data_IF_163733230048
#
_entry.id   IF_163733230048
#
_cell.length_a   1.000
_cell.length_b   1.000
_cell.length_c   1.000
_cell.angle_alpha   90.00
_cell.angle_beta   90.00
_cell.angle_gamma   90.00
#
_symmetry.space_group_name_H-M   'P 1'
#
loop_
_entity.id
_entity.type
_entity.pdbx_description
1 polymer ?
#
# COMPACT_ATOMS: atom_id res chain seq x y z
N UNK A 1 6.42 19.41 4.80
CA UNK A 1 7.13 18.72 3.87
C UNK A 1 7.84 19.67 3.17
N UNK A 2 8.62 19.78 2.48
CA UNK A 2 8.78 20.26 0.66
C UNK A 2 8.87 19.48 -0.30
N UNK A 3 8.50 20.05 -1.24
CA UNK A 3 8.24 19.26 -2.23
C UNK A 3 9.51 19.44 -3.30
N UNK A 4 9.95 18.52 -4.28
CA UNK A 4 11.07 18.74 -4.75
C UNK A 4 10.34 17.83 -6.30
N UNK A 5 10.86 18.32 -7.54
CA UNK A 5 10.84 17.57 -8.68
C UNK A 5 12.08 16.22 -8.68
N UNK A 6 11.60 15.16 -9.34
CA UNK A 6 12.27 14.37 -9.53
C UNK A 6 12.54 13.79 -10.34
N UNK A 7 13.88 13.09 -10.84
CA UNK A 7 14.41 13.15 -12.25
C UNK A 7 13.42 12.30 -13.28
N UNK A 8 13.43 12.94 -14.51
CA UNK A 8 12.19 12.46 -15.60
C UNK A 8 12.94 10.81 -15.77
N UNK A 9 11.44 10.77 -15.88
CA UNK A 9 11.38 8.97 -16.00
C UNK A 9 12.16 8.78 -17.18
N UNK A 10 13.14 7.37 -17.49
CA UNK A 10 13.36 6.96 -18.84
C UNK A 10 13.66 5.37 -18.79
N UNK A 11 13.23 4.92 -19.93
CA UNK A 11 12.37 5.54 -20.99
C UNK A 11 10.85 5.97 -20.68
N UNK A 12 10.17 6.85 -21.31
CA UNK A 12 8.75 7.07 -21.63
C UNK A 12 7.86 6.55 -22.74
N UNK A 13 7.43 5.20 -22.95
CA UNK A 13 6.85 4.63 -23.87
C UNK A 13 5.76 3.70 -23.27
N UNK A 14 5.20 3.24 -24.32
CA UNK A 14 3.74 2.00 -24.15
C UNK A 14 4.64 0.88 -24.37
N UNK A 15 4.52 0.27 -23.15
CA UNK A 15 4.70 -1.12 -23.06
C UNK A 15 5.71 -1.27 -22.57
N UNK A 16 6.45 -0.43 -22.21
CA UNK A 16 7.96 -0.36 -21.63
C UNK A 16 7.81 -0.23 -20.45
N UNK A 17 8.75 -0.47 -19.20
CA UNK A 17 9.35 -0.15 -17.77
C UNK A 17 9.67 1.52 -17.78
N UNK A 18 8.94 2.41 -17.27
CA UNK A 18 9.43 3.52 -17.02
C UNK A 18 10.34 3.85 -15.51
N UNK A 19 11.25 4.41 -15.71
CA UNK A 19 11.95 4.39 -14.17
C UNK A 19 12.47 5.76 -14.23
N UNK A 20 12.35 5.91 -12.68
CA UNK A 20 13.33 7.15 -12.45
C UNK A 20 13.48 6.60 -10.48
N UNK A 21 14.81 7.56 -10.60
CA UNK A 21 15.48 7.30 -9.43
C UNK A 21 15.68 8.42 -8.32
N UNK A 22 14.76 8.40 -7.40
CA UNK A 22 14.61 9.87 -6.06
C UNK A 22 16.07 9.86 -5.57
N UNK A 23 16.80 10.89 -5.81
CA UNK A 23 17.70 11.76 -5.59
C UNK A 23 18.07 11.71 -4.23
N UNK A 24 19.79 11.12 -4.23
CA UNK A 24 19.89 10.89 -2.41
C UNK A 24 20.35 12.58 -1.64
N UNK A 25 18.94 13.15 -1.30
CA UNK A 25 19.37 14.21 -0.57
C UNK A 25 19.29 13.87 0.98
N UNK A 26 19.53 14.23 1.61
CA UNK A 26 19.61 14.37 3.21
C UNK A 26 18.38 14.77 4.08
N UNK A 27 17.29 14.08 2.82
CA UNK A 27 16.08 14.31 4.04
C UNK A 27 14.95 12.90 3.91
N UNK A 28 14.25 12.91 4.72
CA UNK A 28 13.23 11.31 4.74
C UNK A 28 12.24 12.07 3.14
N UNK A 29 11.85 10.64 2.80
CA UNK A 29 10.91 10.73 1.70
C UNK A 29 9.59 9.97 2.08
N UNK A 30 8.39 11.20 2.30
CA UNK A 30 7.10 10.54 2.73
C UNK A 30 6.60 10.36 1.85
N UNK A 31 6.44 10.92 0.56
CA UNK A 31 5.55 10.59 -0.55
C UNK A 31 6.28 10.85 -1.83
N UNK A 32 5.85 10.22 -2.89
CA UNK A 32 5.75 10.52 -4.16
C UNK A 32 4.84 10.78 -5.05
N UNK A 33 4.39 11.81 -5.87
CA UNK A 33 3.24 11.98 -6.84
C UNK A 33 3.34 12.04 -8.20
N UNK A 34 2.94 10.55 -8.53
CA UNK A 34 2.88 10.63 -10.08
C UNK A 34 2.34 11.47 -10.73
N UNK A 35 2.62 12.34 -11.57
CA UNK A 35 1.57 13.08 -12.71
C UNK A 35 1.73 12.30 -14.46
N UNK A 36 0.44 12.06 -14.74
CA UNK A 36 1.22 11.46 -16.30
C UNK A 36 -0.32 11.95 -17.20
N UNK A 37 0.34 12.26 -18.24
CA UNK A 37 -0.38 13.11 -19.52
C UNK A 37 -0.55 11.98 -20.44
N UNK A 38 -1.23 12.66 -22.29
CA UNK A 38 -1.02 11.98 -23.11
C UNK A 38 -1.87 10.62 -22.77
N UNK A 39 -0.92 9.49 -23.46
CA UNK A 39 -2.01 8.44 -23.35
C UNK A 39 -1.72 7.33 -22.01
N UNK A 40 -1.19 7.82 -21.31
CA UNK A 40 -1.28 7.49 -20.11
C UNK A 40 -2.80 7.76 -19.10
N UNK A 41 -3.40 7.04 -18.33
CA UNK A 41 -4.19 7.01 -17.65
C UNK A 41 -4.06 5.67 -16.57
N UNK A 42 -5.10 6.07 -15.55
CA UNK A 42 -4.83 5.49 -13.85
C UNK A 42 -5.11 3.93 -14.69
N UNK A 43 -6.16 3.41 -15.72
CA UNK A 43 -6.68 2.51 -16.05
C UNK A 43 -5.20 1.43 -16.73
N UNK A 44 -4.90 2.68 -17.91
CA UNK A 44 -3.73 1.57 -18.73
C UNK A 44 -2.61 1.59 -18.01
N UNK A 45 -2.02 2.17 -16.34
CA UNK A 45 -0.97 2.13 -15.62
C UNK A 45 -1.29 0.56 -15.55
N UNK A 46 -0.59 -0.67 -15.49
CA UNK A 46 -0.80 -2.06 -15.31
C UNK A 46 0.19 -2.08 -13.66
N UNK A 47 0.97 -1.67 -13.93
CA UNK A 47 1.94 -1.79 -12.35
C UNK A 47 2.77 -0.62 -11.89
N UNK A 48 2.82 -0.31 -11.11
CA UNK A 48 3.62 0.37 -10.47
C UNK A 48 4.23 -0.39 -9.18
N UNK A 49 5.61 0.32 -9.21
CA UNK A 49 6.69 -0.66 -8.06
C UNK A 49 7.49 0.72 -7.70
N UNK A 50 7.61 0.19 -6.39
CA UNK A 50 9.16 1.05 -5.56
C UNK A 50 9.99 -0.30 -5.31
N UNK A 51 11.04 0.40 -5.47
CA UNK A 51 12.37 -0.74 -5.28
C UNK A 51 13.26 0.31 -3.99
N UNK A 52 14.14 -0.43 -2.94
CA UNK A 52 15.44 -0.33 -2.66
C UNK A 52 16.27 -1.09 -2.67
N UNK A 53 17.43 -0.92 -3.74
CA UNK A 53 18.35 -1.33 -4.30
C UNK A 53 17.12 -2.39 -5.34
N UNK A 54 17.74 -3.89 -5.21
CA UNK A 54 16.77 -4.74 -6.09
C UNK A 54 15.16 -5.13 -5.30
N UNK A 55 15.31 -4.99 -4.16
CA UNK A 55 14.02 -5.33 -3.19
C UNK A 55 13.00 -4.70 -3.44
N UNK A 56 12.07 -4.90 -3.79
CA UNK A 56 10.11 -4.20 -3.57
C UNK A 56 9.34 -4.01 -2.30
N UNK A 57 9.18 -2.78 -2.20
CA UNK A 57 8.62 -2.11 -0.77
C UNK A 57 7.53 -1.85 -1.11
N UNK A 58 7.16 -1.02 -2.54
CA UNK A 58 5.77 -0.80 -2.89
C UNK A 58 5.07 -1.76 -4.31
N UNK A 59 4.25 -2.40 -4.26
CA UNK A 59 3.74 -3.01 -5.01
C UNK A 59 4.15 -4.42 -5.10
N UNK A 60 3.51 -4.88 -6.60
CA UNK A 60 3.20 -4.67 -7.97
C UNK A 60 1.77 -4.10 -7.71
N UNK A 61 1.27 -2.91 -8.14
CA UNK A 61 -0.10 -2.31 -8.01
C UNK A 61 -0.22 -1.41 -9.26
N UNK A 62 -1.59 -1.97 -9.93
CA UNK A 62 -2.55 -1.41 -10.81
C UNK A 62 -2.11 0.30 -10.69
N UNK A 63 -2.52 1.49 -11.33
CA UNK A 63 -2.78 2.61 -10.97
C UNK A 63 -4.26 2.81 -10.58
N UNK A 64 -5.11 1.88 -11.28
CA UNK A 64 -6.80 1.90 -10.40
C UNK A 64 -6.72 1.49 -8.91
N UNK A 65 -5.89 0.19 -8.77
CA UNK A 65 -5.92 -0.36 -7.10
C UNK A 65 -5.01 0.91 -6.45
N UNK A 66 -4.52 1.59 -6.58
CA UNK A 66 -3.45 2.40 -6.40
C UNK A 66 -4.47 3.78 -5.41
N UNK A 67 -5.46 4.20 -6.59
CA UNK A 67 -6.39 4.91 -6.97
C UNK A 67 -7.42 4.85 -5.81
N UNK A 68 -8.06 3.80 -5.48
CA UNK A 68 -8.63 3.25 -4.41
C UNK A 68 -8.29 3.20 -3.26
N UNK A 69 -6.96 2.63 -2.78
CA UNK A 69 -6.59 2.93 -1.82
C UNK A 69 -6.16 4.89 -1.32
N UNK A 70 -5.72 4.92 -2.28
CA UNK A 70 -5.62 6.64 -1.99
C UNK A 70 -7.27 7.40 -1.73
N UNK A 71 -8.47 7.01 -2.19
CA UNK A 71 -9.18 7.35 -1.91
C UNK A 71 -9.81 7.10 -0.94
N UNK A 72 -9.09 5.29 -0.33
CA UNK A 72 -10.08 4.71 0.96
C UNK A 72 -9.31 5.79 2.04
N UNK A 73 -8.03 6.20 1.52
CA UNK A 73 -7.42 7.07 2.64
C UNK A 73 -7.54 8.71 2.89
N UNK A 74 -8.51 9.38 1.92
CA UNK A 74 -9.35 10.09 1.50
C UNK A 74 -8.14 11.02 1.27
N UNK A 75 -7.20 10.79 0.48
CA UNK A 75 -6.06 11.40 -0.80
C UNK A 75 -7.00 12.01 -1.82
N UNK A 76 -6.59 13.30 -2.36
CA UNK A 76 -7.54 14.03 -3.24
C UNK A 76 -7.76 13.24 -4.65
N UNK A 77 -8.31 13.21 -5.09
CA UNK A 77 -8.60 12.40 -6.45
C UNK A 77 -8.40 13.41 -7.60
N UNK A 78 -8.02 13.02 -8.47
CA UNK A 78 -7.81 13.69 -9.99
C UNK A 78 -7.22 12.28 -10.92
N UNK A 79 -7.75 12.39 -12.32
CA UNK A 79 -7.82 11.78 -13.78
C UNK A 79 -6.45 11.49 -14.02
N UNK A 80 -5.13 12.59 -13.64
CA UNK A 80 -4.13 12.59 -14.20
C UNK A 80 -2.47 12.59 -13.12
N UNK A 81 -3.07 12.19 -12.17
CA UNK A 81 -2.39 11.83 -11.16
C UNK A 81 -2.60 10.43 -9.73
N UNK A 82 -1.84 10.17 -9.69
CA UNK A 82 -1.87 8.90 -8.58
C UNK A 82 -0.97 10.03 -7.43
N UNK A 83 -0.56 9.21 -6.44
CA UNK A 83 -0.08 9.08 -4.99
C UNK A 83 0.65 8.04 -4.30
N UNK A 84 1.82 8.23 -4.37
CA UNK A 84 2.29 6.64 -3.30
C UNK A 84 2.82 7.37 -2.06
N UNK A 85 2.09 7.03 -1.05
CA UNK A 85 2.39 7.53 0.55
C UNK A 85 3.21 6.78 1.26
N UNK A 86 4.29 7.02 1.88
CA UNK A 86 5.07 6.27 3.00
C UNK A 86 5.09 6.75 4.24
N UNK A 87 4.10 8.05 4.10
CA UNK A 87 3.64 8.37 5.53
C UNK A 87 2.14 8.77 5.62
N UNK A 88 1.72 8.18 6.70
CA UNK A 88 0.22 8.35 7.03
C UNK A 88 -0.31 9.84 7.64
N UNK A 89 -0.82 10.64 6.90
CA UNK A 89 -1.38 12.37 7.01
C UNK A 89 -2.13 12.35 7.63
N UNK A 90 -2.58 11.61 8.41
CA UNK A 90 -4.11 11.86 9.04
C UNK A 90 -4.15 11.25 10.34
N UNK A 91 -2.83 11.24 10.76
CA UNK A 91 -2.79 10.44 12.17
C UNK A 91 -2.45 11.99 13.02
N UNK A 92 -2.90 11.84 14.26
CA UNK A 92 -2.85 12.87 15.23
C UNK A 92 -1.54 13.46 15.84
N UNK A 93 -0.81 12.49 15.88
CA UNK A 93 0.39 13.44 16.17
C UNK A 93 1.83 13.35 15.16
N UNK A 94 2.90 13.97 15.20
CA UNK A 94 3.52 14.45 14.07
C UNK A 94 4.90 12.94 14.41
N UNK A 95 4.89 12.35 15.22
CA UNK A 95 5.73 11.60 14.96
C UNK A 95 5.40 9.96 14.03
N UNK A 96 3.64 9.98 14.76
CA UNK A 96 3.01 8.78 13.65
C UNK A 96 2.95 9.28 12.48
N UNK A 97 2.56 10.47 12.24
CA UNK A 97 2.30 10.90 10.87
C UNK A 97 3.76 10.86 9.96
N UNK A 98 4.66 10.69 10.50
CA UNK A 98 6.04 10.76 9.75
C UNK A 98 6.39 9.21 9.75
N UNK A 99 6.30 8.31 10.57
CA UNK A 99 6.75 7.11 10.88
C UNK A 99 5.82 6.32 9.12
N UNK A 100 7.13 5.50 8.40
CA UNK A 100 6.87 4.84 7.83
C UNK A 100 7.78 5.48 6.14
N UNK A 101 8.27 6.99 6.33
CA UNK A 101 8.85 7.47 5.81
C UNK A 101 10.31 7.27 5.29
N UNK A 102 10.80 7.53 4.62
CA UNK A 102 12.41 7.00 3.97
C UNK A 102 13.78 7.64 4.71
N UNK A 103 13.99 7.65 5.29
CA UNK A 103 15.30 7.98 5.47
C UNK A 103 16.39 7.89 4.71
N UNK A 104 16.55 8.57 3.54
CA UNK A 104 17.56 7.96 2.39
C UNK A 104 18.85 7.89 2.67
N UNK A 105 19.31 9.06 3.20
CA UNK A 105 20.71 8.50 4.14
C UNK A 105 20.95 7.20 4.87
N UNK A 106 20.11 6.75 5.81
CA UNK A 106 20.49 5.55 6.19
C UNK A 106 20.46 4.48 5.62
N UNK A 107 20.07 4.62 4.36
CA UNK A 107 19.97 2.98 3.15
C UNK A 107 21.53 2.74 3.18
N UNK A 108 22.56 3.97 3.22
CA UNK A 108 23.62 3.67 2.65
C UNK A 108 23.49 3.54 0.94
N UNK A 109 24.17 2.96 0.54
CA UNK A 109 24.48 3.01 -1.08
C UNK A 109 23.39 2.02 -1.85
N UNK A 110 22.19 2.24 -1.51
CA UNK A 110 20.94 1.69 -2.14
C UNK A 110 20.13 2.62 -2.63
N UNK A 111 20.10 2.84 -3.63
CA UNK A 111 19.03 3.67 -4.54
C UNK A 111 17.79 3.26 -4.40
N UNK A 112 16.33 4.00 -4.53
CA UNK A 112 15.33 4.10 -4.72
C UNK A 112 14.88 4.19 -5.95
N UNK A 113 14.14 3.57 -6.32
CA UNK A 113 13.46 3.49 -7.50
C UNK A 113 12.47 3.27 -7.77
N UNK A 114 11.53 4.11 -8.35
CA UNK A 114 10.08 4.44 -8.68
C UNK A 114 9.82 3.74 -10.66
N UNK A 115 9.18 2.40 -10.56
CA UNK A 115 8.95 1.85 -11.61
C UNK A 115 7.54 1.99 -11.73
N UNK A 116 7.01 2.56 -13.27
CA UNK A 116 5.89 2.65 -13.94
C UNK A 116 5.77 1.93 -15.65
N UNK A 117 4.91 0.89 -15.30
CA UNK A 117 4.06 0.23 -16.33
C UNK A 117 3.13 0.65 -17.17
N UNK A 118 2.89 1.22 -18.26
CA UNK A 118 1.74 1.34 -18.67
C UNK A 118 1.40 0.47 -20.17
N UNK A 119 0.18 0.13 -20.47
CA UNK A 119 -0.53 -1.00 -21.85
C UNK A 119 -1.06 0.27 -22.00
N UNK A 120 -0.95 1.27 -22.44
CA UNK A 120 -1.60 2.04 -23.77
C UNK A 120 -1.37 1.40 -24.87
N UNK A 121 -2.42 1.19 -25.90
CA UNK A 121 -2.60 1.05 -27.49
C UNK A 121 -1.74 1.56 -28.17
N UNK A 122 -1.61 3.13 -28.12
CA UNK A 122 -1.22 4.53 -29.01
C UNK A 122 -1.12 5.45 -27.79
N UNK A 123 -0.48 6.18 -28.62
CA UNK A 123 -0.06 7.76 -28.00
C UNK A 123 1.17 7.78 -27.54
N UNK A 124 1.31 9.23 -27.66
CA UNK A 124 2.78 9.77 -26.51
C UNK A 124 2.38 9.80 -25.27
N UNK A 125 2.82 9.06 -24.42
CA UNK A 125 2.82 8.91 -23.21
C UNK A 125 3.23 10.37 -22.22
N UNK A 126 3.20 10.93 -21.47
CA UNK A 126 3.96 11.87 -21.03
C UNK A 126 4.13 11.71 -19.00
N UNK A 127 4.55 11.57 -18.26
CA UNK A 127 5.29 10.80 -17.31
C UNK A 127 6.40 11.29 -16.27
N UNK A 128 5.86 11.87 -14.76
CA UNK A 128 6.90 12.82 -13.94
C UNK A 128 6.33 13.08 -12.79
N UNK A 129 7.15 13.11 -11.72
CA UNK A 129 6.97 12.63 -10.29
C UNK A 129 7.31 13.90 -9.55
N UNK A 130 6.82 14.60 -8.58
CA UNK A 130 7.42 14.95 -7.25
C UNK A 130 7.28 13.88 -5.76
N UNK A 131 8.53 14.05 -5.25
CA UNK A 131 8.78 14.23 -4.17
C UNK A 131 8.18 14.79 -2.93
N UNK A 132 7.89 14.46 -1.88
CA UNK A 132 7.82 15.01 -0.83
C UNK A 132 8.32 14.77 0.21
N UNK A 133 9.36 15.50 0.80
CA UNK A 133 10.52 15.48 2.24
C UNK A 133 10.00 16.24 2.91
N UNK A 134 10.73 15.26 4.13
CA UNK A 134 10.40 15.71 5.94
C UNK A 134 12.64 15.89 5.73
N UNK A 135 12.56 16.39 7.12
CA UNK A 135 13.87 16.18 8.03
C UNK A 135 14.21 15.18 8.32
N UNK A 136 14.85 14.32 8.30
CA UNK A 136 15.32 13.36 8.87
C UNK A 136 14.90 12.68 10.12
N UNK A 137 14.06 11.58 10.45
CA UNK A 137 13.94 11.49 11.52
C UNK A 137 14.91 10.42 12.24
N UNK A 138 16.22 9.89 12.07
CA UNK A 138 17.12 9.69 12.62
C UNK A 138 18.52 10.74 12.88
N UNK A 139 19.09 9.97 13.96
CA UNK A 139 20.46 10.86 13.75
C UNK A 139 21.29 10.48 12.90
N UNK A 140 21.96 11.52 11.96
CA UNK A 140 23.03 11.36 10.42
C UNK A 140 23.89 10.59 11.19
N UNK A 141 24.20 11.14 12.38
CA UNK A 141 25.80 10.77 13.23
C UNK A 141 26.19 8.95 12.68
N UNK A 142 24.76 8.51 13.10
CA UNK A 142 24.67 6.91 12.95
C UNK A 142 23.96 6.22 12.41
N UNK A 143 24.24 6.50 11.08
CA UNK A 143 23.11 5.51 10.15
C UNK A 143 23.02 4.37 10.28
N UNK A 144 21.83 3.65 10.30
CA UNK A 144 21.59 2.43 10.43
C UNK A 144 20.28 2.00 9.28
N UNK A 145 20.22 1.39 8.35
CA UNK A 145 19.62 0.89 7.54
C UNK A 145 18.40 0.10 8.33
N UNK A 146 18.47 -0.13 9.24
CA UNK A 146 17.63 -1.03 9.89
C UNK A 146 17.29 -0.59 11.43
N UNK A 147 17.46 0.80 11.45
CA UNK A 147 16.75 1.49 12.61
C UNK A 147 15.74 2.59 12.14
N UNK A 148 15.65 2.29 10.88
CA UNK A 148 14.62 2.93 10.87
C UNK A 148 13.01 2.02 10.40
N UNK A 149 11.96 2.25 10.64
CA UNK A 149 11.00 1.78 10.05
C UNK A 149 9.92 2.55 8.76
N UNK A 150 10.11 1.58 7.75
CA UNK A 150 9.56 2.26 6.16
C UNK A 150 8.04 1.54 6.42
N UNK A 151 7.12 2.41 5.31
CA UNK A 151 5.82 1.74 5.15
C UNK A 151 5.92 1.08 4.16
N UNK A 152 5.88 -0.32 3.67
CA UNK A 152 5.68 -1.26 2.78
C UNK A 152 4.35 -1.51 2.15
N UNK A 153 3.96 -1.77 0.97
CA UNK A 153 2.59 -1.83 0.63
C UNK A 153 2.96 -3.13 -0.45
N UNK A 154 2.94 -4.37 0.14
CA UNK A 154 3.05 -5.31 -0.70
C UNK A 154 1.79 -6.10 -1.66
N UNK A 155 1.58 -6.25 -2.42
CA UNK A 155 0.22 -6.88 -2.85
C UNK A 155 0.73 -8.41 -3.30
N UNK A 156 -0.14 -9.51 -3.16
CA UNK A 156 -0.34 -10.66 -3.00
C UNK A 156 -1.51 -11.63 -3.04
N UNK A 157 -1.01 -12.11 -4.45
CA UNK A 157 -2.43 -12.88 -4.72
C UNK A 157 -2.59 -14.15 -3.93
N UNK A 158 -3.63 -14.29 -3.32
CA UNK A 158 -3.67 -15.57 -2.54
C UNK A 158 -4.48 -16.60 -3.59
N UNK A 159 -3.74 -17.76 -3.13
CA UNK A 159 -4.24 -18.81 -3.26
C UNK A 159 -5.59 -19.24 -3.61
N UNK A 160 -6.31 -19.22 -4.15
CA UNK A 160 -7.74 -19.76 -3.38
C UNK A 160 -7.81 -21.44 -3.87
N UNK A 161 -8.38 -22.00 -3.19
CA UNK A 161 -8.42 -23.38 -3.72
C UNK A 161 -9.92 -24.08 -4.52
N UNK A 162 -10.59 -23.23 -5.26
CA UNK A 162 -11.87 -22.83 -5.55
C UNK A 162 -12.83 -22.84 -4.54
N UNK A 163 -13.00 -23.28 -3.36
CA UNK A 163 -14.12 -22.93 -2.79
C UNK A 163 -14.00 -21.67 -2.18
N UNK A 164 -15.12 -21.70 -1.37
CA UNK A 164 -15.73 -20.51 -1.15
C UNK A 164 -15.10 -19.99 0.54
N UNK A 165 -14.29 -20.80 1.36
CA UNK A 165 -13.91 -20.67 2.08
C UNK A 165 -12.31 -20.85 1.91
N UNK A 166 -11.13 -19.25 2.26
CA UNK A 166 -10.35 -19.63 1.36
C UNK A 166 -9.31 -19.00 3.00
N UNK A 167 -8.31 -20.11 3.78
CA UNK A 167 -7.05 -19.77 5.05
C UNK A 167 -6.34 -18.99 3.99
N UNK A 168 -5.15 -17.95 4.23
CA UNK A 168 -4.28 -17.34 3.65
C UNK A 168 -3.58 -17.62 4.95
N UNK A 169 -2.50 -18.25 5.06
CA UNK A 169 -1.29 -18.34 5.93
C UNK A 169 0.07 -17.46 5.77
N UNK A 170 0.20 -16.15 5.69
CA UNK A 170 1.21 -15.17 5.32
C UNK A 170 2.39 -15.60 6.09
N UNK A 171 3.25 -15.56 6.07
CA UNK A 171 4.97 -14.88 6.56
C UNK A 171 5.03 -13.70 6.27
N UNK A 172 4.70 -12.74 7.81
CA UNK A 172 4.76 -10.96 7.98
C UNK A 172 5.82 -11.11 9.48
N UNK A 173 6.56 -12.15 10.05
CA UNK A 173 7.22 -12.37 11.11
C UNK A 173 8.00 -11.14 11.00
N UNK A 174 8.20 -10.18 11.98
CA UNK A 174 9.07 -9.19 12.51
C UNK A 174 7.93 -7.52 11.84
N UNK A 175 6.98 -7.54 11.37
CA UNK A 175 6.62 -6.18 10.86
C UNK A 175 5.50 -6.01 11.39
N UNK A 176 4.64 -4.49 11.88
CA UNK A 176 3.42 -4.32 12.05
C UNK A 176 2.51 -3.64 11.11
N UNK A 177 1.84 -4.34 10.50
CA UNK A 177 0.77 -4.78 10.09
C UNK A 177 -0.67 -3.96 10.60
N UNK A 178 -0.45 -2.62 9.08
CA UNK A 178 -1.54 -1.52 9.20
C UNK A 178 -2.97 -1.71 8.71
N UNK A 179 -3.04 -2.17 7.92
CA UNK A 179 -4.09 -2.57 6.85
C UNK A 179 -3.82 -3.90 6.21
N UNK A 180 -4.96 -4.30 5.89
CA UNK A 180 -4.94 -5.76 4.64
C UNK A 180 -6.09 -5.51 3.84
N UNK A 181 -5.84 -4.78 2.68
CA UNK A 181 -6.84 -4.55 1.45
C UNK A 181 -7.42 -5.76 0.57
N UNK A 182 -8.38 -6.68 1.08
CA UNK A 182 -8.26 -7.99 0.10
C UNK A 182 -9.51 -7.38 -0.89
N UNK A 183 -8.96 -7.16 -2.61
CA UNK A 183 -9.68 -7.20 -3.37
C UNK A 183 -10.14 -8.23 -4.28
N UNK A 184 -11.07 -8.19 -4.84
CA UNK A 184 -11.76 -9.15 -5.66
C UNK A 184 -12.78 -8.88 -6.42
N UNK A 185 -12.87 -9.74 -7.57
CA UNK A 185 -13.32 -9.41 -8.95
C UNK A 185 -15.02 -9.39 -9.27
N UNK A 186 -16.02 -10.60 -8.41
CA UNK A 186 -16.82 -10.90 -8.30
C UNK A 186 -18.42 -9.89 -8.24
N UNK A 187 -19.46 -10.37 -7.30
CA UNK A 187 -20.41 -9.32 -7.27
C UNK A 187 -19.88 -8.24 -6.05
N UNK A 188 -20.22 -7.14 -6.74
CA UNK A 188 -19.84 -5.93 -5.37
C UNK A 188 -20.56 -5.88 -4.71
N UNK A 189 -20.45 -4.95 -3.27
CA UNK A 189 -21.46 -5.02 -2.43
C UNK A 189 -22.15 -3.75 -2.73
N UNK A 190 -23.48 -3.80 -1.83
CA UNK A 190 -24.22 -2.50 -2.24
C UNK A 190 -24.21 -1.89 -1.01
N UNK A 191 -25.44 -1.07 -0.39
CA UNK A 191 -25.96 -0.32 0.74
C UNK A 191 -26.14 -1.47 2.05
N UNK A 192 -27.03 -1.95 1.78
CA UNK A 192 -27.35 -3.28 2.79
C UNK A 192 -26.69 -4.66 2.49
N UNK A 193 -25.82 -5.03 1.35
CA UNK A 193 -25.43 -6.64 0.79
C UNK A 193 -24.45 -6.51 0.80
N UNK A 194 -23.29 -7.47 1.06
CA UNK A 194 -22.01 -7.99 1.14
C UNK A 194 -21.84 -8.55 -0.03
N UNK A 195 -20.26 -7.68 -0.36
CA UNK A 195 -20.05 -8.55 -1.59
C UNK A 195 -19.17 -9.62 -1.89
N UNK A 196 -18.95 -10.21 -3.05
CA UNK A 196 -18.20 -11.49 -2.71
C UNK A 196 -17.27 -11.53 -1.63
N UNK A 197 -16.60 -10.83 -1.02
CA UNK A 197 -16.16 -11.25 0.20
C UNK A 197 -16.88 -10.81 1.26
N UNK A 198 -17.64 -12.07 1.73
CA UNK A 198 -18.51 -12.11 2.80
C UNK A 198 -17.96 -11.61 4.14
N UNK A 199 -17.25 -12.20 4.67
CA UNK A 199 -16.72 -11.93 5.76
C UNK A 199 -15.27 -12.07 5.67
N UNK A 200 -14.27 -11.70 6.97
CA UNK A 200 -13.34 -11.70 7.35
C UNK A 200 -12.69 -12.43 8.88
N UNK A 201 -11.90 -13.20 9.05
CA UNK A 201 -11.45 -13.14 10.21
C UNK A 201 -10.05 -13.32 10.00
N UNK A 202 -9.30 -12.71 11.44
CA UNK A 202 -7.79 -12.40 11.09
C UNK A 202 -7.02 -13.42 13.21
N UNK A 203 -6.52 -14.77 12.55
CA UNK A 203 -6.12 -15.15 13.90
C UNK A 203 -4.44 -14.82 14.24
N UNK A 204 -4.47 -14.60 15.11
CA UNK A 204 -2.50 -14.71 15.71
C UNK A 204 -2.87 -15.87 16.75
N UNK A 205 -1.69 -16.67 16.85
CA UNK A 205 -1.24 -17.68 17.72
C UNK A 205 -2.49 -18.33 17.96
N UNK A 206 -3.62 -19.06 17.13
CA UNK A 206 -4.82 -19.47 17.59
C UNK A 206 -6.05 -18.37 17.87
N UNK A 207 -5.67 -17.00 18.01
CA UNK A 207 -7.01 -16.19 19.00
C UNK A 207 -7.41 -15.31 17.86
N UNK A 208 -8.55 -15.01 17.15
CA UNK A 208 -8.83 -14.39 16.74
C UNK A 208 -8.53 -12.67 17.02
N UNK A 209 -8.26 -11.90 16.30
CA UNK A 209 -7.84 -10.35 16.59
C UNK A 209 -8.58 -9.41 15.99
N UNK A 210 -9.13 -10.54 14.28
CA UNK A 210 -10.47 -9.76 13.92
C UNK A 210 -11.10 -11.14 14.17
N UNK A 211 -12.35 -10.54 14.33
CA UNK A 211 -13.48 -11.86 14.86
C UNK A 211 -14.45 -11.67 13.67
N UNK A 212 -14.64 -12.60 12.20
CA UNK A 212 -15.73 -12.98 11.30
C UNK A 212 -16.57 -11.63 10.92
N UNK A 213 -15.53 -10.51 10.90
CA UNK A 213 -16.87 -9.41 10.79
C UNK A 213 -17.52 -9.03 9.07
N UNK A 214 -18.63 -9.49 9.15
CA UNK A 214 -18.95 -9.07 7.74
C UNK A 214 -18.53 -7.82 7.16
N UNK A 215 -18.68 -8.14 5.96
CA UNK A 215 -18.66 -7.14 4.79
C UNK A 215 -19.34 -5.42 4.71
N UNK A 216 -20.41 -5.77 5.49
CA UNK A 216 -21.49 -4.57 5.51
C UNK A 216 -21.13 -4.01 6.78
N UNK A 217 -20.96 -4.77 7.99
CA UNK A 217 -20.55 -4.52 9.34
C UNK A 217 -19.35 -3.39 9.21
N UNK A 218 -18.08 -4.22 8.89
CA UNK A 218 -16.87 -3.47 8.11
C UNK A 218 -17.09 -2.39 7.58
N UNK A 219 -17.59 -2.23 7.01
CA UNK A 219 -17.96 -0.97 5.93
C UNK A 219 -18.82 0.30 7.22
N UNK A 220 -19.76 -0.04 7.48
CA UNK A 220 -19.89 0.75 8.80
C UNK A 220 -18.92 1.03 9.96
N UNK A 221 -18.57 0.49 10.21
CA UNK A 221 -17.16 0.63 11.20
C UNK A 221 -15.89 1.90 10.13
N UNK A 222 -15.98 1.46 9.27
CA UNK A 222 -14.83 2.30 8.53
C UNK A 222 -15.58 3.68 7.97
N UNK A 223 -17.14 3.38 7.81
CA UNK A 223 -17.21 4.85 7.66
C UNK A 223 -17.60 5.95 8.63
N UNK A 224 -17.60 5.11 10.03
CA UNK A 224 -17.89 5.74 11.41
C UNK A 224 -16.11 6.66 11.67
N UNK A 225 -15.21 6.00 10.92
CA UNK A 225 -13.92 6.53 11.24
C UNK A 225 -13.47 7.56 9.98
N UNK A 226 -14.52 7.76 9.44
CA UNK A 226 -14.14 8.99 8.07
C UNK A 226 -13.34 8.29 7.00
N UNK A 227 -13.31 6.53 6.72
CA UNK A 227 -12.89 6.03 5.74
C UNK A 227 -13.69 5.58 4.69
N UNK A 228 -13.15 5.57 3.63
CA UNK A 228 -13.82 5.51 2.20
C UNK A 228 -14.19 4.18 1.59
N UNK A 229 -14.92 2.67 2.54
CA UNK A 229 -14.70 1.90 1.33
C UNK A 229 -14.95 2.59 0.33
N UNK A 230 -13.96 1.01 -0.64
CA UNK A 230 -14.06 0.94 -1.79
C UNK A 230 -14.82 -0.40 -2.61
N UNK A 231 -14.90 -0.09 -4.02
CA UNK A 231 -15.87 -0.89 -4.33
C UNK A 231 -14.80 -2.57 -4.50
N UNK A 232 -15.67 -3.31 -4.40
CA UNK A 232 -14.50 -4.71 -4.42
C UNK A 232 -13.54 -4.93 -3.30
N UNK A 233 -13.44 -4.08 -2.78
CA UNK A 233 -12.55 -4.37 -1.44
C UNK A 233 -13.25 -4.83 -0.18
N UNK A 234 -12.63 -5.57 0.87
CA UNK A 234 -13.05 -5.58 1.94
C UNK A 234 -11.67 -5.05 2.26
N UNK A 235 -11.96 -3.30 3.39
CA UNK A 235 -10.43 -3.03 3.80
C UNK A 235 -10.75 -3.91 6.30
N UNK A 236 -9.79 -4.79 5.82
CA UNK A 236 -8.96 -4.98 7.46
C UNK A 236 -8.21 -4.15 7.91
N UNK A 237 -8.35 -2.86 8.86
CA UNK A 237 -8.05 -1.87 9.32
C UNK A 237 -8.09 -1.88 10.63
N UNK A 238 -6.97 -2.38 10.89
CA UNK A 238 -6.38 -2.48 12.38
C UNK A 238 -6.18 -0.40 12.99
N UNK A 239 -5.76 -0.41 12.02
CA UNK A 239 -5.45 1.70 12.40
C UNK A 239 -6.51 2.62 12.34
N UNK A 240 -8.35 1.95 11.34
CA UNK A 240 -8.91 2.25 11.17
C UNK A 240 -9.86 4.08 11.75
N UNK A 241 -9.36 3.98 12.79
CA UNK A 241 -9.40 5.52 13.98
C UNK A 241 -8.35 6.21 14.20
N UNK A 242 -7.13 5.82 13.33
CA UNK A 242 -6.06 6.72 13.17
C UNK A 242 -5.33 6.31 14.31
N UNK A 243 -5.14 5.49 15.16
CA UNK A 243 -4.38 5.37 16.40
C UNK A 243 -3.32 4.19 15.81
N UNK A 244 -2.18 4.29 15.28
CA UNK A 244 -1.20 3.36 14.89
C UNK A 244 -0.87 2.51 16.04
N UNK A 245 -1.16 2.73 17.59
CA UNK A 245 -1.07 1.91 18.02
C UNK A 245 -1.45 0.67 18.21
N UNK A 246 -2.72 0.95 17.57
CA UNK A 246 -3.55 -1.02 17.09
C UNK A 246 -3.03 -1.39 16.26
N UNK A 247 -1.85 -1.07 15.51
CA UNK A 247 -1.32 -2.07 14.44
C UNK A 247 -1.11 -3.44 14.68
N UNK A 248 -1.69 -4.25 14.16
CA UNK A 248 -1.23 -5.84 14.36
C UNK A 248 0.40 -5.97 14.24
N UNK A 249 1.11 -6.49 15.37
CA UNK A 249 2.33 -6.66 15.96
C UNK A 249 2.74 -8.15 15.49
N UNK A 250 3.51 -8.22 15.16
CA UNK A 250 3.77 -9.97 14.65
C UNK A 250 5.15 -10.32 14.71
N UNK A 251 5.50 -9.59 15.26
CA UNK A 251 6.95 -9.81 16.45
C UNK A 251 6.77 -11.66 17.38
N UNK A 252 5.79 -11.56 17.61
CA UNK A 252 5.68 -12.33 18.72
C UNK A 252 4.44 -13.44 17.73
N UNK A 253 4.32 -13.63 16.53
CA UNK A 253 3.22 -14.38 15.96
C UNK A 253 4.19 -15.65 15.39
N UNK A 254 3.91 -16.92 16.48
CA UNK A 254 3.99 -18.05 15.32
C UNK A 254 3.16 -17.93 14.13
N UNK A 255 2.04 -18.39 14.48
CA UNK A 255 0.99 -18.20 13.03
C UNK A 255 0.04 -16.75 13.02
N UNK A 256 -0.11 -16.29 12.17
CA UNK A 256 -0.69 -15.36 11.41
C UNK A 256 -1.72 -16.31 10.21
N UNK A 257 -3.23 -16.02 11.08
CA UNK A 257 -3.97 -16.46 9.24
C UNK A 257 -4.80 -15.45 9.39
N UNK A 258 -5.54 -15.41 8.07
CA UNK A 258 -6.71 -14.90 7.45
C UNK A 258 -7.60 -15.71 6.63
N UNK A 259 -8.90 -15.90 7.26
CA UNK A 259 -9.54 -17.13 6.69
C UNK A 259 -10.91 -16.01 6.49
N UNK A 260 -10.78 -16.11 4.63
CA UNK A 260 -11.79 -15.61 4.30
C UNK A 260 -13.16 -16.40 3.65
N UNK A 261 -14.30 -15.48 3.78
CA UNK A 261 -15.71 -16.31 3.40
C UNK A 261 -16.22 -15.48 2.52
N UNK A 262 -16.32 -16.27 1.20
CA UNK A 262 -17.02 -15.66 0.12
C UNK A 262 -18.56 -16.62 -0.35
N UNK A 263 -19.12 -15.39 -1.04
CA UNK A 263 -20.61 -15.80 -1.43
C UNK A 263 -20.42 -16.78 -2.79
N UNK A 264 -19.32 -16.83 -3.87
CA UNK A 264 -18.68 -17.62 -4.88
C UNK A 264 -17.42 -17.53 -5.14
N UNK A 265 -16.89 -18.59 -5.99
CA UNK A 265 -15.42 -18.62 -5.95
C UNK A 265 -15.04 -17.56 -6.71
N UNK A 266 -13.49 -17.39 -6.45
CA UNK A 266 -12.80 -15.45 -6.72
C UNK A 266 -11.69 -16.25 -7.09
N UNK A 267 -10.88 -15.27 -7.54
CA UNK A 267 -9.73 -14.89 -7.34
C UNK A 267 -9.44 -13.81 -6.16
N UNK A 268 -8.56 -13.85 -4.84
CA UNK A 268 -8.11 -12.61 -3.93
C UNK A 268 -6.79 -12.05 -4.12
N UNK A 269 -6.52 -10.80 -4.37
CA UNK A 269 -5.68 -10.28 -4.11
C UNK A 269 -5.71 -9.22 -2.66
N UNK A 270 -4.77 -10.28 -1.84
CA UNK A 270 -4.59 -8.99 -1.11
C UNK A 270 -3.21 -7.77 -1.00
N UNK A 271 -3.67 -6.62 -0.37
CA UNK A 271 -2.52 -4.77 -0.41
C UNK A 271 -2.56 -5.39 0.95
N UNK A 272 -0.96 -5.35 0.97
CA UNK A 272 -1.08 -5.57 2.40
C UNK A 272 0.14 -3.81 2.95
N UNK A 273 -0.39 -3.33 3.79
CA UNK A 273 -0.10 -1.90 4.58
C UNK A 273 0.71 -2.29 5.18
N UNK A 274 2.00 -2.60 5.85
CA UNK A 274 2.61 -2.88 7.05
C UNK A 274 3.96 -2.16 7.08
N UNK A 275 4.73 -1.51 8.78
CA UNK A 275 5.86 -1.12 9.04
C UNK A 275 6.37 -2.21 9.22
N UNK A 276 7.78 -2.09 8.45
CA UNK A 276 8.91 -3.44 8.36
C UNK A 276 10.19 -2.71 8.15
N UNK A 277 11.34 -3.15 9.14
CA UNK A 277 12.96 -2.78 8.46
C UNK A 277 12.93 -2.80 6.77
N UNK A 278 13.64 -1.72 6.45
CA UNK A 278 14.13 -1.99 4.95
C UNK A 278 14.50 -3.29 4.63
N UNK A 279 15.25 -4.19 5.41
CA UNK A 279 15.86 -5.56 4.87
C UNK A 279 15.00 -6.82 4.93
N UNK A 280 13.90 -6.64 5.64
CA UNK A 280 12.89 -7.62 6.44
C UNK A 280 12.24 -8.47 5.19
N UNK A 281 12.44 -9.10 4.51
CA UNK A 281 11.46 -9.65 3.57
C UNK A 281 10.81 -11.07 3.13
#
# INVERSE_FOLDING_TARGET
MIYLQLPPFNPISNGVRSTTVVQRWALTLGRVQLKFSGSITKSTISEIVVKIGARVIFGPISGTELDRLNMYRGVYDQSDRLTIDFTDWNQPNVLEREIGGIDIPALGDEDIYVEVVNSAGAGTPGLSAIGGFTSLQFDPSKPDPNGQLIKKTLAITIPTSGGTNVTWLPDFRGAQIQRVHFAYTGTDWTTSVNGNLQRVECRKNGTAVWDRIECADNRFILREHKKVPQSRFYSLDFIHDNNMRAMLDTRDARALEFNLSLGATDTIKAIVEMLDAPRNF
#
